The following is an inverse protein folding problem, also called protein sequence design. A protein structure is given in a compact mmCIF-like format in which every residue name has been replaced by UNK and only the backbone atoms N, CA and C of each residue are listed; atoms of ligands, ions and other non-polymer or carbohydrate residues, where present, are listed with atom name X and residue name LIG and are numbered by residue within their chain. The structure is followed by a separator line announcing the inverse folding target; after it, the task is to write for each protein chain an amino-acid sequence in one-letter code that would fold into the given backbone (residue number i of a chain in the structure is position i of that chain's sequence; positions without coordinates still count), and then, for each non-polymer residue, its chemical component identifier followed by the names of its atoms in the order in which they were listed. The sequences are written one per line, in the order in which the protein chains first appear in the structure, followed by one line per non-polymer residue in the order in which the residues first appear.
data_IF_737601595851
#
_entry.id   IF_737601595851
#
_cell.length_a   1.000
_cell.length_b   1.000
_cell.length_c   1.000
_cell.angle_alpha   90.00
_cell.angle_beta   90.00
_cell.angle_gamma   90.00
#
_symmetry.space_group_name_H-M   'P 1'
#
loop_
_entity.id
_entity.type
_entity.pdbx_description
1 polymer ?
#
# COMPACT_ATOMS: atom_id res chain seq x y z
N UNK A 1 -28.67 8.29 49.36
CA UNK A 1 -29.41 9.30 47.99
C UNK A 1 -28.81 10.50 47.85
N UNK A 2 -28.69 10.62 46.31
CA UNK A 2 -27.42 11.45 45.18
C UNK A 2 -27.07 10.68 44.49
N UNK A 3 -27.50 10.20 43.05
CA UNK A 3 -26.42 9.61 42.30
C UNK A 3 -25.67 10.56 41.17
N UNK A 4 -24.86 9.38 40.92
CA UNK A 4 -23.58 9.89 39.57
C UNK A 4 -24.47 9.70 38.28
N UNK A 5 -25.21 11.08 37.75
CA UNK A 5 -25.40 10.10 36.26
C UNK A 5 -24.28 10.35 35.23
N UNK A 6 -24.61 10.02 34.15
CA UNK A 6 -23.17 9.75 33.00
C UNK A 6 -23.39 10.95 32.37
N UNK A 7 -22.51 11.09 31.61
CA UNK A 7 -22.58 11.43 30.15
C UNK A 7 -21.43 11.79 28.93
N UNK A 8 -21.47 10.51 28.43
CA UNK A 8 -20.15 10.44 27.46
C UNK A 8 -21.32 10.43 25.94
N UNK A 9 -21.22 11.53 25.31
CA UNK A 9 -21.28 11.90 24.45
C UNK A 9 -20.54 11.63 23.06
N UNK A 10 -21.26 10.33 22.29
CA UNK A 10 -21.08 9.50 21.46
C UNK A 10 -21.31 10.65 19.46
N UNK A 11 -20.63 10.53 19.13
CA UNK A 11 -21.69 10.36 17.89
C UNK A 11 -21.57 12.26 16.88
N UNK A 12 -20.59 12.86 16.32
CA UNK A 12 -20.29 13.76 15.54
C UNK A 12 -19.21 13.71 14.65
N UNK A 13 -18.58 12.98 14.51
CA UNK A 13 -17.41 12.76 13.37
C UNK A 13 -17.10 12.06 12.54
N UNK A 14 -17.90 11.22 12.09
CA UNK A 14 -17.65 10.26 11.06
C UNK A 14 -18.27 10.91 9.69
N UNK A 15 -19.09 11.62 9.54
CA UNK A 15 -19.61 11.77 8.49
C UNK A 15 -18.81 13.29 7.99
N UNK A 16 -18.09 14.12 9.05
CA UNK A 16 -17.39 15.28 7.86
C UNK A 16 -16.12 14.89 7.49
N UNK A 17 -15.49 13.63 8.24
CA UNK A 17 -14.42 12.71 7.53
C UNK A 17 -14.90 12.14 6.50
N UNK A 18 -16.18 11.52 5.71
CA UNK A 18 -15.92 11.75 4.41
C UNK A 18 -16.34 12.55 3.57
N UNK A 19 -16.77 13.58 3.80
CA UNK A 19 -17.12 14.66 2.65
C UNK A 19 -15.40 15.39 2.77
N UNK A 20 -14.74 15.16 3.92
CA UNK A 20 -13.68 15.79 3.17
C UNK A 20 -12.63 14.86 2.51
N UNK A 21 -12.79 13.37 2.04
CA UNK A 21 -12.43 12.91 1.18
C UNK A 21 -13.03 13.08 -0.13
N UNK A 22 -14.11 13.25 -0.24
CA UNK A 22 -14.64 13.73 -1.77
C UNK A 22 -14.54 15.36 -2.25
N UNK A 23 -13.99 15.96 -1.76
CA UNK A 23 -13.15 17.41 -1.77
C UNK A 23 -11.78 17.48 -2.12
N UNK A 24 -11.14 16.42 -1.81
CA UNK A 24 -9.94 16.60 -1.95
C UNK A 24 -9.75 15.83 -3.60
N UNK A 25 -10.93 15.19 -3.34
CA UNK A 25 -10.43 14.64 -4.96
C UNK A 25 -10.74 16.01 -6.17
N UNK A 26 -11.70 17.08 -6.09
CA UNK A 26 -11.36 18.25 -6.89
C UNK A 26 -10.38 19.28 -6.72
N UNK A 27 -9.87 19.45 -5.25
CA UNK A 27 -8.53 20.30 -5.24
C UNK A 27 -7.48 20.14 -5.51
N UNK A 28 -7.32 18.70 -6.30
CA UNK A 28 -6.07 18.38 -6.87
C UNK A 28 -5.71 18.36 -8.10
N UNK A 29 -7.00 18.39 -8.91
CA UNK A 29 -7.10 18.72 -10.55
C UNK A 29 -6.83 20.29 -10.92
N UNK A 30 -7.17 21.42 -10.46
CA UNK A 30 -7.15 22.74 -10.56
C UNK A 30 -5.62 23.43 -10.36
N UNK A 31 -4.78 22.77 -9.70
CA UNK A 31 -3.53 22.96 -9.30
C UNK A 31 -2.32 22.88 -9.79
N UNK A 32 -2.43 22.04 -10.03
CA UNK A 32 -2.22 20.76 -11.38
C UNK A 32 -1.76 21.15 -12.76
N UNK A 33 -3.50 22.23 -13.06
CA UNK A 33 -3.06 23.02 -14.75
C UNK A 33 -2.34 24.34 -14.83
N UNK A 34 -2.05 25.12 -13.30
CA UNK A 34 -1.42 26.15 -13.58
C UNK A 34 0.21 26.38 -13.44
N UNK A 35 0.68 25.00 -13.72
CA UNK A 35 2.27 24.92 -13.47
C UNK A 35 2.89 24.69 -14.57
N UNK A 36 1.87 23.98 -15.55
CA UNK A 36 2.81 23.58 -16.85
C UNK A 36 3.06 23.83 -18.30
N UNK A 37 2.73 25.32 -18.25
CA UNK A 37 2.74 25.82 -19.65
C UNK A 37 3.90 26.40 -19.95
N UNK A 38 4.68 26.48 -19.14
CA UNK A 38 6.30 26.90 -19.72
C UNK A 38 7.52 26.16 -20.26
N UNK A 39 7.31 24.72 -19.90
CA UNK A 39 8.38 24.50 -20.50
C UNK A 39 8.29 22.97 -21.29
N UNK A 40 7.24 22.62 -22.16
CA UNK A 40 6.69 21.92 -22.83
C UNK A 40 6.88 21.19 -24.08
N UNK A 41 7.32 21.51 -24.86
CA UNK A 41 7.40 20.99 -26.70
C UNK A 41 8.42 20.40 -27.33
N UNK A 42 9.12 19.82 -26.75
CA UNK A 42 10.17 18.49 -27.63
C UNK A 42 10.45 17.25 -27.11
N UNK A 43 9.56 16.48 -26.69
CA UNK A 43 9.91 15.20 -26.35
C UNK A 43 8.44 14.75 -26.79
N UNK A 44 7.75 15.03 -27.44
CA UNK A 44 6.29 14.17 -27.95
C UNK A 44 6.14 12.85 -27.90
N UNK A 45 7.10 11.81 -29.46
CA UNK A 45 6.51 10.70 -29.77
C UNK A 45 6.73 9.26 -28.96
N UNK A 46 7.78 9.47 -28.26
CA UNK A 46 8.14 7.95 -27.51
C UNK A 46 7.10 8.19 -26.18
N UNK A 47 6.50 8.70 -25.78
CA UNK A 47 6.17 8.60 -24.23
C UNK A 47 4.76 8.56 -24.05
N UNK A 48 4.29 7.76 -25.35
CA UNK A 48 2.92 7.53 -25.19
C UNK A 48 2.71 6.10 -25.15
N UNK A 49 3.68 5.31 -25.05
CA UNK A 49 3.62 3.94 -24.41
C UNK A 49 3.95 3.54 -22.67
N UNK A 50 4.08 4.61 -21.83
CA UNK A 50 4.51 4.67 -20.55
C UNK A 50 2.70 4.68 -20.00
N UNK A 51 1.95 3.08 -20.33
CA UNK A 51 0.86 3.17 -19.45
C UNK A 51 1.14 3.10 -17.90
N UNK A 52 0.34 3.98 -17.13
CA UNK A 52 0.44 4.19 -15.96
C UNK A 52 1.28 2.89 -14.66
N UNK A 53 0.81 1.88 -15.51
CA UNK A 53 1.11 0.56 -14.62
C UNK A 53 2.25 -0.05 -15.53
N UNK A 54 2.87 0.36 -16.70
CA UNK A 54 3.72 -1.02 -17.31
C UNK A 54 5.00 -0.44 -16.77
N UNK A 55 5.59 0.44 -16.49
CA UNK A 55 6.69 0.76 -16.16
C UNK A 55 7.01 0.00 -14.48
N UNK A 56 5.72 -0.38 -13.53
CA UNK A 56 5.87 -1.33 -12.44
C UNK A 56 5.79 -2.26 -13.15
N UNK A 57 5.25 -3.22 -13.87
CA UNK A 57 5.01 -4.44 -14.21
C UNK A 57 6.43 -4.76 -15.25
N UNK A 58 7.36 -3.75 -15.88
CA UNK A 58 8.01 -4.01 -16.42
C UNK A 58 9.50 -4.08 -14.98
N UNK A 59 9.43 -3.45 -14.57
CA UNK A 59 10.23 -3.31 -13.08
C UNK A 59 10.28 -4.51 -11.94
N UNK A 60 9.04 -5.02 -12.05
CA UNK A 60 8.74 -6.22 -11.25
C UNK A 60 9.48 -7.33 -12.31
N UNK A 61 8.73 -7.65 -13.31
CA UNK A 61 9.68 -8.46 -14.39
C UNK A 61 10.92 -8.27 -14.84
N UNK A 62 11.90 -7.12 -14.46
CA UNK A 62 13.22 -7.39 -14.00
C UNK A 62 13.78 -7.62 -13.06
N UNK A 63 13.02 -8.40 -11.76
CA UNK A 63 13.40 -8.77 -10.59
C UNK A 63 14.65 -10.03 -10.52
N UNK A 64 15.37 -9.91 -10.73
CA UNK A 64 15.81 -11.00 -10.29
C UNK A 64 15.40 -12.09 -9.18
N UNK A 65 14.81 -13.34 -9.92
CA UNK A 65 14.34 -14.20 -9.10
C UNK A 65 15.87 -15.10 -7.73
N UNK A 66 15.20 -14.44 -6.40
CA UNK A 66 16.52 -15.18 -5.52
C UNK A 66 16.57 -16.63 -5.31
N UNK A 67 17.86 -17.46 -5.36
CA UNK A 67 17.66 -18.81 -5.10
C UNK A 67 16.72 -18.94 -4.42
N UNK A 68 16.36 -20.28 -4.14
CA UNK A 68 15.92 -21.30 -3.09
C UNK A 68 16.52 -22.34 -2.77
N UNK A 69 17.23 -22.29 -1.45
CA UNK A 69 17.16 -21.32 -0.13
C UNK A 69 18.23 -20.37 -1.08
N UNK A 70 18.28 -19.04 -0.34
CA UNK A 70 18.47 -17.53 -0.89
C UNK A 70 20.29 -17.74 0.01
N UNK A 71 21.30 -17.74 -0.57
CA UNK A 71 22.17 -17.72 0.14
C UNK A 71 23.46 -15.79 -0.23
N UNK A 72 22.69 -14.92 -0.72
CA UNK A 72 22.59 -13.66 -0.94
C UNK A 72 21.66 -13.09 -0.41
N UNK A 73 21.88 -11.87 0.28
CA UNK A 73 20.45 -10.95 0.59
C UNK A 73 19.82 -10.68 -0.32
N UNK A 74 18.75 -10.60 -0.42
CA UNK A 74 17.84 -10.61 -1.29
C UNK A 74 16.62 -8.75 -0.49
N UNK A 75 16.56 -7.78 -1.46
CA UNK A 75 15.33 -7.10 -0.78
C UNK A 75 14.96 -6.08 -1.91
N UNK A 76 13.80 -6.13 -1.85
CA UNK A 76 13.02 -5.13 -2.65
C UNK A 76 12.10 -4.45 -1.62
N UNK A 77 11.76 -2.67 -1.95
CA UNK A 77 10.55 -1.87 -1.20
C UNK A 77 9.85 -1.18 -2.12
N UNK A 78 9.08 -0.15 -1.41
CA UNK A 78 7.99 0.06 -2.31
C UNK A 78 8.80 1.89 -2.84
N UNK A 79 9.57 2.21 -2.23
CA UNK A 79 10.75 2.91 -2.29
C UNK A 79 11.81 3.10 -3.49
N UNK A 80 12.31 1.81 -3.66
CA UNK A 80 13.36 1.12 -4.21
C UNK A 80 11.98 0.92 -5.97
N UNK A 81 10.92 0.51 -5.59
CA UNK A 81 9.92 0.46 -7.06
C UNK A 81 9.81 1.99 -7.41
N UNK A 82 9.81 2.68 -6.50
CA UNK A 82 9.26 4.36 -7.25
C UNK A 82 10.12 4.97 -7.64
N UNK A 83 11.76 4.80 -6.90
CA UNK A 83 12.81 5.32 -8.10
C UNK A 83 13.39 5.00 -8.62
N UNK A 84 12.48 3.75 -9.83
CA UNK A 84 12.64 3.32 -10.61
C UNK A 84 11.83 4.00 -11.64
N UNK A 85 10.91 5.06 -11.46
CA UNK A 85 10.08 5.26 -12.36
C UNK A 85 10.80 6.69 -13.05
N UNK A 86 10.29 6.27 -14.47
CA UNK A 86 11.45 7.54 -15.62
C UNK A 86 11.36 8.60 -15.42
N UNK A 87 10.19 9.00 -14.71
CA UNK A 87 10.07 10.80 -14.14
C UNK A 87 10.53 11.07 -12.86
N UNK A 88 10.73 9.94 -12.21
CA UNK A 88 11.49 10.41 -10.81
C UNK A 88 12.53 11.23 -10.99
N UNK A 89 12.81 12.81 -10.44
CA UNK A 89 14.24 13.13 -10.53
C UNK A 89 15.34 13.18 -9.35
N UNK A 90 16.24 12.30 -10.28
CA UNK A 90 17.49 11.85 -9.27
C UNK A 90 17.44 12.53 -7.80
N UNK A 91 17.44 13.77 -7.90
CA UNK A 91 17.44 14.59 -6.36
C UNK A 91 16.05 14.12 -5.47
N UNK A 92 15.08 13.46 -6.08
CA UNK A 92 14.24 13.15 -4.89
C UNK A 92 14.17 12.08 -4.61
N UNK A 93 15.34 10.76 -4.98
CA UNK A 93 15.09 9.57 -4.81
C UNK A 93 15.45 10.12 -3.12
N UNK A 94 16.08 10.65 -2.49
CA UNK A 94 16.90 10.11 -1.24
C UNK A 94 15.84 10.61 -0.05
N UNK A 95 14.57 11.51 -0.50
CA UNK A 95 13.40 11.63 0.24
C UNK A 95 12.51 10.35 0.12
N UNK A 96 12.41 9.80 -1.23
CA UNK A 96 12.07 8.34 -1.20
C UNK A 96 12.39 7.42 -0.89
N UNK A 97 13.61 7.64 -0.34
CA UNK A 97 14.00 5.99 0.83
C UNK A 97 13.58 6.01 1.82
N UNK A 98 12.87 7.25 2.34
CA UNK A 98 11.67 7.19 3.30
C UNK A 98 10.26 5.56 3.09
N UNK A 99 10.35 5.59 2.23
CA UNK A 99 9.70 4.80 1.60
C UNK A 99 9.74 3.23 1.83
N UNK A 100 11.49 3.38 1.71
CA UNK A 100 11.98 1.88 1.91
C UNK A 100 11.58 1.18 3.03
N UNK A 101 11.38 1.70 4.00
CA UNK A 101 10.24 0.90 5.22
C UNK A 101 9.24 0.65 5.39
N UNK A 102 8.93 1.16 3.74
CA UNK A 102 7.64 0.66 3.37
C UNK A 102 6.95 -0.43 2.69
N UNK A 103 6.96 -1.49 2.88
CA UNK A 103 6.46 -2.69 1.66
C UNK A 103 7.78 -3.19 1.83
N UNK A 104 8.98 -3.66 2.21
CA UNK A 104 10.04 -3.76 2.26
C UNK A 104 10.26 -5.74 2.21
N UNK A 105 10.52 -6.14 1.47
CA UNK A 105 10.90 -7.89 1.72
C UNK A 105 12.13 -8.10 1.81
N UNK A 106 12.97 -8.48 2.82
CA UNK A 106 14.29 -8.73 2.82
C UNK A 106 14.34 -9.85 3.16
N UNK A 107 15.27 -10.52 2.72
CA UNK A 107 15.80 -12.05 3.46
C UNK A 107 17.14 -12.06 2.81
N UNK A 108 18.05 -12.97 2.98
CA UNK A 108 19.28 -13.28 3.48
C UNK A 108 19.66 -14.45 4.13
N UNK A 109 21.22 -14.71 3.93
CA UNK A 109 21.38 -16.22 4.38
C UNK A 109 21.29 -15.72 6.25
N UNK A 110 21.24 -14.35 7.19
CA UNK A 110 21.50 -14.04 8.32
C UNK A 110 19.99 -13.54 8.55
N UNK A 111 19.17 -12.70 7.76
CA UNK A 111 18.36 -12.04 8.65
C UNK A 111 17.07 -12.23 7.55
N UNK A 112 15.88 -11.84 8.04
CA UNK A 112 14.38 -12.21 7.32
C UNK A 112 13.99 -10.38 8.30
N UNK A 113 12.94 -9.95 7.21
CA UNK A 113 12.07 -8.90 7.76
C UNK A 113 11.05 -8.63 6.67
N UNK A 114 10.09 -7.50 7.34
CA UNK A 114 9.64 -7.03 6.65
C UNK A 114 9.13 -5.47 6.92
N UNK A 115 8.58 -4.45 6.18
CA UNK A 115 8.82 -3.23 6.38
C UNK A 115 9.96 -2.38 7.41
N UNK A 116 10.80 -2.67 6.98
CA UNK A 116 12.18 -2.17 7.64
C UNK A 116 12.42 -2.88 8.86
N UNK A 117 12.08 -3.72 8.82
CA UNK A 117 12.16 -4.64 10.32
C UNK A 117 13.25 -5.94 10.09
N UNK A 118 14.51 -5.95 10.59
CA UNK A 118 15.21 -7.25 9.92
C UNK A 118 15.29 -7.89 11.39
N UNK A 119 15.20 -9.32 11.19
CA UNK A 119 15.16 -10.27 12.36
C UNK A 119 16.17 -11.57 11.67
N UNK A 120 16.99 -11.26 12.99
CA UNK A 120 17.54 -12.93 12.62
C UNK A 120 17.34 -13.98 12.90
N UNK A 121 17.56 -15.05 11.69
CA UNK A 121 16.83 -16.03 11.65
C UNK A 121 17.11 -16.95 12.86
N UNK A 122 17.55 -17.12 13.60
CA UNK A 122 17.82 -17.48 15.37
C UNK A 122 16.25 -17.23 15.98
N UNK A 123 16.48 -15.83 15.91
CA UNK A 123 14.99 -15.50 17.02
C UNK A 123 13.70 -16.11 15.97
N UNK A 124 13.21 -16.11 14.91
CA UNK A 124 12.17 -16.49 14.42
C UNK A 124 11.89 -17.77 14.45
N UNK A 125 10.93 -17.94 14.64
CA UNK A 125 9.85 -19.40 15.51
C UNK A 125 9.26 -19.92 14.28
N UNK A 126 8.56 -19.27 14.14
CA UNK A 126 7.54 -19.59 12.91
C UNK A 126 6.97 -18.39 11.88
N UNK A 127 7.08 -18.72 10.33
CA UNK A 127 6.45 -18.20 9.43
C UNK A 127 5.22 -18.33 8.49
N UNK A 128 4.42 -17.71 9.35
CA UNK A 128 2.88 -18.04 8.82
C UNK A 128 2.87 -17.30 7.25
N UNK A 129 1.89 -18.31 6.64
CA UNK A 129 1.65 -17.97 5.27
C UNK A 129 -0.04 -17.80 5.13
N UNK A 130 -0.46 -16.79 4.45
CA UNK A 130 -2.23 -16.27 4.51
C UNK A 130 -2.03 -16.46 3.40
N UNK A 131 -3.56 -16.57 2.46
CA UNK A 131 -3.71 -16.40 1.20
C UNK A 131 -3.49 -14.98 1.17
N UNK A 132 -2.84 -14.49 0.12
CA UNK A 132 -2.85 -13.01 -0.37
C UNK A 132 -4.17 -12.22 -0.48
N UNK A 133 -4.78 -12.51 -1.05
CA UNK A 133 -5.73 -11.99 -1.74
C UNK A 133 -7.00 -11.70 -0.33
N UNK A 134 -7.37 -12.65 0.93
CA UNK A 134 -7.73 -12.72 2.30
C UNK A 134 -6.89 -11.32 2.46
N UNK A 135 -5.68 -11.09 2.62
CA UNK A 135 -4.97 -10.09 3.38
C UNK A 135 -5.23 -8.93 2.68
N UNK A 136 -5.47 -9.00 1.12
CA UNK A 136 -5.73 -7.45 0.19
C UNK A 136 -6.82 -6.95 0.60
N UNK A 137 -7.07 -6.77 1.41
CA UNK A 137 -9.26 -6.11 1.42
C UNK A 137 -8.54 -4.36 1.32
N UNK A 138 -9.52 -3.90 1.12
CA UNK A 138 -10.13 -2.37 0.71
C UNK A 138 -9.88 -1.55 2.11
N UNK A 139 -9.89 -1.95 3.01
CA UNK A 139 -9.83 -1.84 4.30
C UNK A 139 -7.96 -1.58 4.29
N UNK A 140 -7.30 -2.65 4.06
CA UNK A 140 -5.59 -2.63 4.07
C UNK A 140 -4.95 -1.26 3.29
N UNK A 141 -6.05 -1.29 2.04
CA UNK A 141 -5.55 -0.35 1.20
C UNK A 141 -5.70 0.83 1.54
N UNK A 142 -7.17 1.53 2.13
CA UNK A 142 -6.67 3.21 2.52
C UNK A 142 -6.00 3.01 3.69
N UNK A 143 -5.72 2.25 5.09
CA UNK A 143 -4.62 2.03 6.02
C UNK A 143 -2.88 2.19 5.02
N UNK A 144 -3.02 1.70 3.82
CA UNK A 144 -1.33 1.53 3.80
C UNK A 144 -1.66 2.88 2.85
N UNK A 145 -2.37 3.89 2.60
CA UNK A 145 -2.48 5.16 1.88
C UNK A 145 -2.00 6.17 2.44
N UNK A 146 -3.11 6.12 3.97
CA UNK A 146 -2.76 7.00 4.66
C UNK A 146 -1.33 6.81 5.26
N UNK A 147 -0.72 5.50 5.69
CA UNK A 147 0.31 5.45 6.14
C UNK A 147 1.91 5.77 5.42
N UNK A 148 1.27 5.49 3.92
CA UNK A 148 2.52 6.47 2.82
C UNK A 148 2.81 8.08 3.04
N UNK A 149 1.08 8.46 3.41
CA UNK A 149 1.30 10.14 3.07
C UNK A 149 1.74 10.54 4.50
N UNK A 150 1.48 9.59 6.00
CA UNK A 150 1.92 9.85 6.96
C UNK A 150 3.72 9.85 7.12
N UNK A 151 4.55 8.84 6.32
CA UNK A 151 5.88 8.84 6.20
C UNK A 151 6.61 9.84 5.32
N UNK A 152 5.84 10.50 4.18
CA UNK A 152 6.56 11.21 3.23
C UNK A 152 6.31 12.97 4.00
N UNK A 153 7.70 13.65 4.29
CA UNK A 153 7.85 14.63 4.82
C UNK A 153 7.09 15.81 3.84
N UNK A 154 6.23 16.94 4.41
CA UNK A 154 6.03 18.30 3.63
C UNK A 154 6.72 18.86 2.88
N UNK A 155 6.89 18.10 1.32
CA UNK A 155 8.01 18.34 0.64
C UNK A 155 6.85 19.23 -0.70
N UNK A 156 7.77 20.33 -1.47
CA UNK A 156 7.05 20.36 -2.83
C UNK A 156 6.58 19.01 -3.56
N UNK A 157 5.89 19.27 -4.12
CA UNK A 157 5.59 17.99 -4.65
C UNK A 157 5.05 17.10 -4.31
N UNK A 158 5.29 16.77 -2.84
CA UNK A 158 4.39 15.52 -2.21
C UNK A 158 3.12 15.39 -2.25
N UNK A 159 2.24 15.70 -3.37
CA UNK A 159 1.09 15.26 -3.64
C UNK A 159 1.33 14.46 -4.73
N UNK A 160 2.25 14.85 -5.76
CA UNK A 160 2.83 14.02 -7.14
C UNK A 160 3.34 12.33 -6.56
N UNK A 161 4.25 13.14 -5.43
CA UNK A 161 5.06 11.63 -4.94
C UNK A 161 3.82 10.57 -4.78
N UNK A 162 3.08 11.15 -3.84
CA UNK A 162 2.12 10.36 -3.05
C UNK A 162 1.26 9.39 -4.04
N UNK A 163 0.65 10.39 -5.04
CA UNK A 163 0.11 9.82 -6.20
C UNK A 163 0.93 8.62 -7.00
N UNK A 164 2.00 8.96 -7.53
CA UNK A 164 3.25 7.95 -7.76
C UNK A 164 3.19 6.60 -7.35
N UNK A 165 3.23 6.63 -6.02
CA UNK A 165 3.23 5.79 -4.70
C UNK A 165 2.20 4.90 -4.68
N UNK A 166 1.00 6.17 -4.60
CA UNK A 166 -0.37 5.25 -4.43
C UNK A 166 -0.67 4.36 -5.81
N UNK A 167 -0.13 5.22 -7.14
CA UNK A 167 -0.26 4.30 -8.33
C UNK A 167 0.52 3.09 -8.66
N UNK A 168 1.66 2.97 -8.07
CA UNK A 168 2.76 1.99 -8.22
C UNK A 168 2.00 0.86 -7.39
N UNK A 169 1.63 1.29 -5.86
CA UNK A 169 1.20 -0.11 -4.88
C UNK A 169 -0.03 -1.13 -5.94
N UNK A 170 -1.57 0.22 -6.25
CA UNK A 170 -2.72 -0.30 -6.87
C UNK A 170 -1.95 -1.24 -7.87
N UNK A 171 -1.21 -0.96 -8.92
CA UNK A 171 -0.76 -1.60 -9.92
C UNK A 171 -0.07 -3.07 -9.37
N UNK A 172 0.99 -2.90 -8.84
CA UNK A 172 1.32 -4.25 -8.18
C UNK A 172 -0.38 -5.39 -7.70
N UNK A 173 -0.88 -4.27 -6.67
CA UNK A 173 -2.40 -5.15 -6.48
C UNK A 173 -2.90 -5.63 -7.30
N UNK A 174 -3.00 -5.18 -7.71
CA UNK A 174 -4.03 -5.47 -9.47
C UNK A 174 -3.46 -6.33 -10.74
N UNK A 175 -2.03 -6.17 -10.48
CA UNK A 175 -0.71 -7.21 -11.62
C UNK A 175 -0.97 -8.53 -10.58
N UNK A 176 -1.32 -8.57 -9.48
CA UNK A 176 -0.83 -9.91 -8.38
C UNK A 176 -2.16 -10.35 -8.64
N UNK A 177 -3.90 -9.76 -8.72
CA UNK A 177 -4.56 -10.21 -8.89
C UNK A 177 -5.12 -10.96 -10.29
N UNK A 178 -4.48 -10.28 -11.07
CA UNK A 178 -4.59 -10.60 -12.91
C UNK A 178 -3.84 -11.94 -12.78
N UNK A 179 -2.64 -12.17 -12.76
CA UNK A 179 -1.82 -13.78 -12.74
C UNK A 179 -2.48 -14.77 -11.73
N UNK A 180 -3.14 -14.77 -10.47
CA UNK A 180 -4.31 -15.46 -10.13
C UNK A 180 -5.11 -15.77 -11.03
N UNK A 181 -6.19 -14.81 -11.62
CA UNK A 181 -6.75 -15.58 -12.71
C UNK A 181 -6.18 -16.01 -13.59
N UNK A 182 -5.27 -15.84 -14.30
CA UNK A 182 -5.04 -16.05 -15.34
C UNK A 182 -4.43 -17.59 -15.35
N UNK A 183 -3.46 -18.01 -14.07
CA UNK A 183 -2.94 -19.26 -13.63
C UNK A 183 -4.06 -20.21 -12.84
N UNK A 184 -5.94 -19.58 -12.95
CA UNK A 184 -7.02 -20.34 -11.69
C UNK A 184 -6.64 -20.51 -10.74
N UNK A 185 -5.16 -19.83 -10.50
CA UNK A 185 -5.57 -20.43 -8.99
C UNK A 185 -6.29 -19.28 -7.87
N UNK A 186 -7.05 -20.58 -6.66
CA UNK A 186 -7.60 -19.90 -6.10
C UNK A 186 -7.24 -19.74 -4.71
N UNK A 187 -5.93 -19.99 -4.79
CA UNK A 187 -5.43 -19.35 -3.08
C UNK A 187 -3.74 -19.38 -3.41
N UNK A 188 -3.42 -18.70 -3.17
CA UNK A 188 -1.74 -17.80 -3.20
C UNK A 188 -1.19 -17.34 -2.02
N UNK A 189 -1.07 -19.14 -1.29
CA UNK A 189 -0.50 -19.14 0.26
C UNK A 189 1.29 -18.01 0.42
N UNK A 190 1.05 -16.65 1.12
CA UNK A 190 2.45 -15.97 0.85
C UNK A 190 2.71 -15.69 2.50
N UNK A 191 3.68 -15.64 2.50
CA UNK A 191 3.99 -15.51 3.54
C UNK A 191 4.07 -13.96 4.25
N UNK A 192 2.85 -13.80 5.14
CA UNK A 192 2.43 -12.75 5.82
C UNK A 192 2.70 -11.92 7.37
N UNK A 193 3.54 -13.67 7.97
CA UNK A 193 3.63 -13.07 9.25
C UNK A 193 4.79 -13.94 9.72
N UNK A 194 5.90 -13.05 10.09
CA UNK A 194 6.96 -13.73 11.20
C UNK A 194 6.66 -13.70 12.44
N UNK A 195 6.75 -15.01 13.02
CA UNK A 195 6.46 -14.58 14.83
C UNK A 195 8.30 -14.86 15.30
N UNK A 196 8.48 -14.37 15.72
CA UNK A 196 9.71 -14.06 16.45
C UNK A 196 10.00 -13.88 17.75
N UNK A 197 11.18 -14.42 18.40
CA UNK A 197 11.46 -14.05 19.89
C UNK A 197 12.01 -12.68 20.62
N UNK A 198 11.32 -11.55 21.00
CA UNK A 198 11.67 -10.17 21.25
C UNK A 198 12.75 -10.65 22.65
N UNK A 199 13.26 -9.32 22.96
CA UNK A 199 14.13 -8.94 24.22
C UNK A 199 13.85 -9.73 25.37
N UNK A 200 12.88 -9.98 25.62
CA UNK A 200 12.31 -10.80 26.99
C UNK A 200 11.59 -12.20 26.52
N UNK A 201 12.26 -12.86 25.66
CA UNK A 201 11.83 -14.30 25.04
C UNK A 201 9.97 -13.87 24.90
N UNK A 202 9.71 -12.81 24.81
CA UNK A 202 8.14 -12.95 24.32
C UNK A 202 7.90 -13.11 22.77
N UNK A 203 7.04 -14.13 22.75
CA UNK A 203 7.24 -13.69 21.30
C UNK A 203 6.46 -12.53 20.40
N UNK A 204 7.10 -11.69 19.17
CA UNK A 204 6.28 -10.73 18.76
C UNK A 204 5.84 -11.42 17.08
N UNK A 205 4.95 -10.45 16.92
CA UNK A 205 4.51 -10.67 15.16
C UNK A 205 4.67 -9.52 14.82
N UNK A 206 5.56 -10.06 13.19
CA UNK A 206 5.45 -8.79 12.10
C UNK A 206 5.17 -9.04 11.07
N UNK A 207 4.33 -8.09 10.79
CA UNK A 207 3.31 -8.54 9.79
C UNK A 207 4.08 -7.74 8.41
N UNK A 208 3.54 -8.54 7.21
CA UNK A 208 3.78 -7.76 5.91
C UNK A 208 2.88 -6.66 5.82
N UNK A 209 3.16 -5.43 4.84
CA UNK A 209 2.32 -4.76 4.70
C UNK A 209 1.57 -5.20 3.18
N UNK A 210 0.58 -4.42 2.60
CA UNK A 210 -0.11 -4.54 1.96
C UNK A 210 0.49 -4.63 0.15
N UNK A 211 2.05 -3.92 -0.12
CA UNK A 211 2.68 -4.04 -0.52
C UNK A 211 3.79 -5.64 -0.51
N UNK A 212 4.29 -5.85 0.37
CA UNK A 212 4.87 -6.77 0.46
C UNK A 212 4.03 -8.08 0.19
N UNK A 213 3.38 -8.42 0.83
CA UNK A 213 2.01 -8.88 0.67
C UNK A 213 1.70 -9.03 -1.18
N UNK A 214 1.03 -8.54 -1.93
CA UNK A 214 1.12 -8.02 -3.02
C UNK A 214 2.26 -8.50 -4.00
N UNK A 215 3.49 -8.05 -3.52
CA UNK A 215 4.22 -8.86 -4.21
C UNK A 215 4.74 -9.61 -4.57
N UNK A 216 5.10 -10.54 -3.07
CA UNK A 216 5.49 -11.85 -2.79
C UNK A 216 4.38 -12.58 -3.47
N UNK A 217 3.03 -12.34 -3.61
CA UNK A 217 1.71 -13.05 -4.55
C UNK A 217 2.10 -13.08 -6.20
N UNK A 218 2.51 -11.45 -6.38
CA UNK A 218 3.02 -11.46 -8.01
C UNK A 218 4.20 -12.50 -8.41
N UNK A 219 5.33 -12.49 -7.35
CA UNK A 219 6.75 -12.80 -7.84
C UNK A 219 6.90 -14.44 -6.89
N UNK A 220 5.97 -15.17 -7.72
CA UNK A 220 6.07 -16.65 -6.72
C UNK A 220 7.33 -16.97 -6.82
N UNK A 221 8.13 -17.04 -7.62
CA UNK A 221 9.49 -17.61 -6.98
C UNK A 221 10.34 -16.56 -5.93
N UNK A 222 9.96 -15.72 -5.68
CA UNK A 222 10.73 -15.09 -4.59
C UNK A 222 10.11 -15.43 -3.56
N UNK A 223 8.23 -15.80 -3.17
CA UNK A 223 7.93 -16.49 -1.92
C UNK A 223 8.36 -17.75 -1.59
N UNK A 224 8.66 -18.80 -2.86
CA UNK A 224 9.15 -19.60 -2.81
C UNK A 224 10.44 -20.08 -2.34
N UNK A 225 11.42 -19.12 -2.47
CA UNK A 225 12.52 -19.05 -2.21
C UNK A 225 12.71 -18.24 -0.79
N UNK A 226 11.90 -17.42 -0.22
CA UNK A 226 11.42 -17.25 1.17
C UNK A 226 11.74 -18.33 2.01
N UNK A 227 10.27 -19.31 1.44
CA UNK A 227 9.98 -20.15 2.13
C UNK A 227 11.02 -21.36 2.48
N UNK A 228 11.62 -21.39 1.33
CA UNK A 228 12.82 -22.51 0.88
C UNK A 228 13.94 -21.91 2.30
N UNK A 229 14.15 -20.85 2.12
CA UNK A 229 15.04 -20.12 3.04
C UNK A 229 14.79 -20.36 4.56
N UNK A 230 13.72 -19.88 4.45
CA UNK A 230 13.17 -20.21 6.24
C UNK A 230 12.96 -21.79 6.68
N UNK A 231 12.98 -22.83 6.09
CA UNK A 231 13.22 -24.08 5.99
C UNK A 231 14.48 -24.72 6.12
N UNK A 232 15.30 -24.16 5.51
CA UNK A 232 16.35 -24.14 5.83
C UNK A 232 17.32 -23.91 6.69
N UNK A 233 16.68 -22.91 7.42
CA UNK A 233 17.36 -22.31 8.48
C UNK A 233 16.33 -23.23 10.00
N UNK A 234 15.67 -23.78 9.42
CA UNK A 234 14.82 -25.03 10.51
C UNK A 234 13.51 -24.11 11.27
N UNK A 235 13.02 -22.83 10.65
CA UNK A 235 11.88 -22.07 10.93
C UNK A 235 10.48 -23.11 10.56
N UNK A 236 9.66 -23.13 11.62
CA UNK A 236 8.15 -23.99 11.09
C UNK A 236 7.81 -22.81 10.02
N UNK A 237 7.03 -23.71 8.63
CA UNK A 237 6.03 -22.63 7.97
C UNK A 237 4.63 -23.37 8.06
N UNK A 238 3.84 -22.67 8.46
CA UNK A 238 2.34 -23.18 8.66
C UNK A 238 1.69 -21.67 8.20
N UNK A 239 0.43 -22.72 7.47
CA UNK A 239 -0.61 -21.73 6.91
C UNK A 239 -1.46 -21.53 7.68
N UNK A 240 -2.03 -20.04 7.65
CA UNK A 240 -3.00 -19.59 8.65
C UNK A 240 -3.99 -20.42 8.67
N UNK A 241 -4.71 -20.83 9.81
CA UNK A 241 -6.33 -20.76 9.91
C UNK A 241 -6.96 -19.61 9.68
N UNK A 242 -8.23 -20.16 8.49
CA UNK A 242 -8.81 -18.98 8.07
C UNK A 242 -9.64 -18.45 9.64
N UNK A 243 -9.21 -17.19 10.04
CA UNK A 243 -9.71 -17.07 11.71
C UNK A 243 -11.63 -16.63 11.60
N UNK A 244 -12.13 -17.84 12.19
CA UNK A 244 -13.73 -18.07 12.61
C UNK A 244 -14.46 -19.04 10.88
N UNK A 245 -13.49 -19.81 10.40
CA UNK A 245 -14.65 -20.79 9.76
C UNK A 245 -15.05 -20.28 9.08
N UNK A 246 -14.69 -18.59 8.36
CA UNK A 246 -15.49 -17.96 7.07
C UNK A 246 -15.84 -19.07 5.47
N UNK A 247 -17.23 -18.76 5.82
CA UNK A 247 -17.42 -19.33 4.34
C UNK A 247 -16.69 -19.25 3.31
N UNK A 248 -16.12 -20.12 2.38
CA UNK A 248 -15.46 -20.14 1.45
C UNK A 248 -16.61 -18.87 0.50
N UNK A 249 -17.67 -18.82 0.52
CA UNK A 249 -18.44 -18.01 0.07
C UNK A 249 -18.29 -16.16 0.25
N UNK A 250 -18.08 -16.04 1.76
CA UNK A 250 -17.70 -14.65 1.75
C UNK A 250 -16.34 -14.37 1.97
N UNK A 251 -15.10 -15.14 1.57
CA UNK A 251 -14.01 -14.84 1.33
C UNK A 251 -13.94 -14.27 -0.70
N UNK A 252 -14.84 -15.14 -1.26
CA UNK A 252 -15.15 -14.82 -2.74
C UNK A 252 -15.33 -13.94 -3.21
N UNK A 253 -16.52 -13.14 -2.06
CA UNK A 253 -17.42 -12.09 -2.26
C UNK A 253 -16.44 -10.59 -1.76
N UNK A 254 -15.37 -10.83 -0.87
CA UNK A 254 -14.60 -9.80 -0.15
C UNK A 254 -14.24 -9.73 -1.28
N UNK A 255 -13.06 -10.93 -2.31
CA UNK A 255 -12.29 -10.38 -2.91
C UNK A 255 -12.97 -10.06 -5.07
N UNK A 256 -13.99 -10.33 -4.82
CA UNK A 256 -14.97 -9.90 -6.34
C UNK A 256 -15.36 -8.25 -5.44
N UNK A 257 -15.52 -7.91 -4.50
CA UNK A 257 -15.76 -6.93 -3.99
C UNK A 257 -14.36 -5.69 -4.27
N UNK A 258 -13.06 -6.43 -4.05
CA UNK A 258 -11.87 -5.63 -3.80
C UNK A 258 -11.34 -5.45 -5.52
N UNK A 259 -11.89 -6.40 -6.41
CA UNK A 259 -11.90 -6.46 -7.87
C UNK A 259 -12.60 -5.17 -8.44
N UNK A 260 -14.09 -5.39 -7.96
CA UNK A 260 -15.01 -4.32 -8.58
C UNK A 260 -14.53 -2.77 -8.17
N UNK A 261 -13.65 -2.48 -6.83
CA UNK A 261 -13.53 -1.38 -6.26
C UNK A 261 -11.91 -0.90 -7.18
N UNK A 262 -11.24 -1.84 -7.44
CA UNK A 262 -9.66 -1.27 -7.82
C UNK A 262 -10.27 -1.16 -9.51
N UNK A 263 -10.82 -2.31 -10.12
CA UNK A 263 -11.39 -1.64 -11.56
C UNK A 263 -11.94 -0.24 -11.35
N UNK A 264 -12.55 0.36 -10.54
CA UNK A 264 -13.37 1.66 -10.30
C UNK A 264 -12.19 2.56 -10.35
N UNK A 265 -11.44 2.47 -9.32
CA UNK A 265 -10.00 3.11 -9.03
C UNK A 265 -9.12 3.15 -10.75
N UNK A 266 -9.08 2.08 -11.30
CA UNK A 266 -8.16 2.06 -12.52
C UNK A 266 -8.77 2.89 -13.65
N UNK A 267 -10.34 2.87 -13.43
CA UNK A 267 -10.89 3.71 -14.84
C UNK A 267 -10.66 5.07 -14.46
N UNK A 268 -11.09 5.69 -12.82
CA UNK A 268 -10.76 6.98 -12.61
C UNK A 268 -9.51 7.44 -12.62
N UNK A 269 -8.25 6.30 -12.52
CA UNK A 269 -7.13 7.00 -13.26
C UNK A 269 -6.79 7.68 -13.97
N UNK A 270 -7.63 6.73 -15.38
CA UNK A 270 -7.54 6.51 -16.83
C UNK A 270 -8.51 7.82 -17.39
N UNK A 271 -9.70 8.03 -16.71
CA UNK A 271 -10.23 9.31 -17.10
C UNK A 271 -9.38 10.55 -16.68
N UNK A 272 -9.14 10.94 -15.31
CA UNK A 272 -8.31 11.61 -15.09
C UNK A 272 -6.89 11.76 -16.34
N UNK A 273 -6.32 11.12 -16.03
CA UNK A 273 -5.13 10.82 -17.45
C UNK A 273 -6.22 12.11 -19.39
N UNK A 274 -6.82 11.11 -19.38
CA UNK A 274 -7.11 11.77 -20.72
C UNK A 274 -7.77 13.12 -20.55
N UNK A 275 -8.00 13.76 -19.23
CA UNK A 275 -8.70 14.81 -18.89
C UNK A 275 -7.08 16.19 -18.81
N UNK A 276 -6.14 15.10 -18.55
CA UNK A 276 -4.55 16.00 -18.05
C UNK A 276 -4.26 15.88 -19.69
N UNK A 277 -4.09 15.06 -20.40
CA UNK A 277 -3.51 14.88 -22.06
C UNK A 277 -4.69 16.18 -22.69
N UNK A 278 -5.94 15.83 -22.67
CA UNK A 278 -6.96 17.41 -23.56
C UNK A 278 -6.74 18.51 -22.98
N UNK A 279 -6.13 18.49 -21.46
CA UNK A 279 -5.59 20.27 -21.03
C UNK A 279 -3.86 20.37 -21.91
N UNK A 280 -3.27 19.49 -22.13
CA UNK A 280 -2.09 19.38 -22.56
C UNK A 280 -2.00 19.90 -23.55
N UNK A 281 -2.92 19.26 -24.83
CA UNK A 281 -3.01 19.54 -25.86
C UNK A 281 -3.85 20.86 -26.76
N UNK A 282 -4.97 21.04 -25.59
CA UNK A 282 -5.76 22.65 -25.67
C UNK A 282 -4.76 23.57 -25.27
N UNK A 283 -3.55 23.86 -24.93
CA UNK A 283 -2.94 24.67 -24.54
C UNK A 283 -2.21 25.62 -25.41
N UNK A 284 -2.24 24.73 -27.22
CA UNK A 284 -1.19 25.21 -28.02
C UNK A 284 -2.40 25.92 -28.97
N UNK A 285 -3.33 26.66 -28.82
CA UNK A 285 -3.65 27.37 -29.20
C UNK A 285 -3.85 28.74 -28.95
N UNK A 286 -2.63 29.24 -29.01
CA UNK A 286 -2.09 30.66 -28.61
C UNK A 286 -3.05 31.25 -29.81
N UNK A 287 -4.24 32.40 -28.98
CA UNK A 287 -4.99 32.62 -29.83
C UNK A 287 -4.11 33.73 -31.02
N UNK A 288 -4.04 33.82 -32.49
CA UNK A 288 -3.67 34.13 -33.44
C UNK A 288 -3.89 35.32 -32.96
N UNK A 289 -3.46 36.36 -31.84
CA UNK A 289 -3.54 38.00 -32.03
C UNK A 289 -3.91 38.80 -32.84
N UNK A 290 -4.56 39.06 -33.23
CA UNK A 290 -4.42 39.87 -34.99
C UNK A 290 -3.67 40.49 -34.99
N UNK A 291 -2.64 40.83 -35.41
CA UNK A 291 -1.14 41.61 -35.59
C UNK A 291 -2.01 43.02 -36.30
N UNK A 292 -2.44 43.74 -35.21
CA UNK A 292 -3.17 45.19 -36.14
C UNK A 292 -1.79 45.83 -36.15
N UNK A 293 -1.49 46.26 -37.27
CA UNK A 293 -0.61 47.33 -37.40
C UNK A 293 -0.76 48.46 -36.40
N UNK A 294 0.15 48.84 -35.77
CA UNK A 294 0.24 49.84 -34.69
C UNK A 294 0.92 50.51 -35.76
N UNK A 295 0.07 51.55 -36.71
CA UNK A 295 0.31 52.88 -37.34
C UNK A 295 0.80 53.66 -36.06
N UNK A 296 2.00 54.19 -36.09
CA UNK A 296 2.86 55.09 -35.13
C UNK A 296 2.36 56.32 -35.66
N UNK A 297 0.96 56.79 -34.91
CA UNK A 297 0.51 57.87 -35.27
C UNK A 297 0.93 58.53 -33.81
N UNK A 298 1.90 59.47 -33.92
CA UNK A 298 1.81 60.71 -33.25
C UNK A 298 1.26 61.47 -32.62
N UNK A 299 0.82 62.04 -31.39
CA UNK A 299 -0.07 63.23 -30.84
C UNK A 299 0.32 63.14 -29.64
N UNK A 300 1.17 64.43 -29.49
CA UNK A 300 1.38 64.90 -28.02
C UNK A 300 0.16 64.77 -26.99
N UNK A 301 0.86 65.00 -25.70
CA UNK A 301 -0.32 65.19 -24.06
C UNK A 301 -0.99 66.56 -24.12
N UNK A 302 -2.49 66.87 -24.04
CA UNK A 302 -2.61 67.35 -22.45
C UNK A 302 -4.23 67.61 -22.22
N UNK A 303 -4.17 67.57 -21.04
CA UNK A 303 -5.54 67.94 -20.62
C UNK A 303 -6.21 66.82 -19.46
N UNK A 304 -6.06 67.33 -18.05
CA UNK A 304 -7.05 66.40 -16.72
C UNK A 304 -8.17 66.84 -17.19
N UNK A 305 -9.19 65.95 -16.62
CA UNK A 305 -10.49 65.75 -16.22
C UNK A 305 -11.12 64.69 -15.48
N UNK A 306 -11.33 64.81 -13.95
CA UNK A 306 -11.82 64.19 -12.96
C UNK A 306 -13.23 63.90 -13.61
N UNK A 307 -13.95 63.14 -13.12
CA UNK A 307 -15.36 62.32 -12.35
C UNK A 307 -15.33 60.64 -12.41
N UNK A 308 -15.68 60.73 -10.90
CA UNK A 308 -16.33 59.55 -10.36
C UNK A 308 -17.16 58.88 -11.01
N UNK A 309 -17.74 57.24 -11.62
CA UNK A 309 -18.75 56.51 -11.16
C UNK A 309 -18.37 55.60 -10.31
N UNK A 310 -18.65 55.16 -9.45
CA UNK A 310 -19.31 54.19 -8.65
C UNK A 310 -20.09 53.26 -9.34
N UNK A 311 -19.72 52.12 -9.40
CA UNK A 311 -20.85 50.92 -10.17
C UNK A 311 -20.48 49.40 -9.64
N UNK A 312 -21.77 49.14 -8.27
CA UNK A 312 -21.65 47.70 -7.65
C UNK A 312 -22.25 46.89 -8.89
N UNK A 313 -21.21 45.63 -9.00
CA UNK A 313 -22.47 44.27 -9.31
C UNK A 313 -22.34 43.50 -8.42
N UNK A 314 -23.94 43.01 -7.74
CA UNK A 314 -24.18 41.77 -7.29
C UNK A 314 -24.96 41.16 -8.25
N UNK A 315 -24.06 39.78 -8.37
CA UNK A 315 -24.55 38.37 -9.55
C UNK A 315 -25.06 37.50 -8.53
N UNK A 316 -26.45 37.40 -7.96
CA UNK A 316 -26.87 36.67 -7.35
C UNK A 316 -27.10 35.07 -8.59
N UNK A 317 -26.56 34.32 -8.68
CA UNK A 317 -26.91 32.82 -9.50
C UNK A 317 -27.44 32.16 -8.49
N UNK A 318 -28.68 31.69 -9.18
CA UNK A 318 -29.85 30.63 -8.31
C UNK A 318 -29.31 29.82 -9.54
N UNK A 319 -28.98 28.33 -8.79
CA UNK A 319 -28.76 27.24 -9.72
C UNK A 319 -30.05 26.30 -9.12
N UNK A 320 -30.75 25.75 -10.04
CA UNK A 320 -31.89 24.55 -9.30
C UNK A 320 -31.27 23.47 -9.97
N UNK A 321 -30.66 22.65 -8.64
CA UNK A 321 -30.32 21.45 -8.65
C UNK A 321 -31.88 20.39 -8.79
N UNK A 322 -32.05 19.97 -9.55
CA UNK A 322 -33.43 18.35 -9.60
C UNK A 322 -32.25 17.45 -8.73
N UNK A 323 -32.91 17.10 -7.92
CA UNK A 323 -32.35 15.94 -6.61
C UNK A 323 -33.76 14.56 -7.35
N UNK A 324 -32.98 13.47 -8.05
CA UNK A 324 -33.95 12.35 -8.26
C UNK A 324 -33.65 11.38 -7.23
N UNK A 325 -34.83 11.45 -6.55
CA UNK A 325 -34.55 10.38 -5.03
C UNK A 325 -35.13 9.37 -5.87
N UNK A 326 -34.71 8.36 -6.26
CA UNK A 326 -35.29 6.62 -6.06
C UNK A 326 -35.34 6.36 -4.65
N UNK A 327 -35.92 5.96 -3.91
CA UNK A 327 -36.17 5.33 -2.43
C UNK A 327 -36.79 4.05 -3.10
N UNK A 328 -35.90 2.56 -2.73
CA UNK A 328 -36.88 1.44 -2.20
C UNK A 328 -36.23 1.21 -1.17
N UNK A 329 -37.21 1.08 0.05
CA UNK A 329 -36.92 0.85 1.39
C UNK A 329 -37.73 -0.88 1.28
N UNK A 330 -36.85 -1.88 1.61
CA UNK A 330 -37.59 -3.27 2.68
C UNK A 330 -37.17 -3.06 3.42
N UNK A 331 -38.44 -3.43 4.22
CA UNK A 331 -37.90 -3.09 5.67
C UNK A 331 -37.75 -5.04 6.01
N UNK A 332 -37.15 -5.70 6.72
CA UNK A 332 -37.37 -6.92 6.88
C UNK A 332 -37.21 -6.75 8.67
N UNK A 333 -38.16 -6.60 9.57
CA UNK A 333 -38.08 -6.79 11.10
C UNK A 333 -37.01 -8.23 11.09
N UNK A 334 -36.60 -8.41 12.73
CA UNK A 334 -36.84 -9.49 13.18
C UNK A 334 -36.61 -9.01 14.84
N UNK A 335 -37.74 -9.68 15.35
CA UNK A 335 -37.41 -9.16 17.02
C UNK A 335 -36.24 -9.99 18.06
N UNK A 336 -35.52 -9.26 18.50
CA UNK A 336 -34.66 -10.37 19.49
C UNK A 336 -35.51 -10.48 20.95
N UNK A 337 -35.71 -11.63 20.77
CA UNK A 337 -36.45 -12.34 22.21
C UNK A 337 -35.12 -12.38 22.89
N UNK A 338 -35.40 -12.02 24.21
CA UNK A 338 -34.34 -12.12 24.88
C UNK A 338 -34.58 -14.02 25.66
N UNK A 339 -33.62 -14.54 25.56
CA UNK A 339 -33.67 -15.86 26.76
C UNK A 339 -32.72 -16.70 27.28
N UNK A 340 -32.79 -16.20 28.36
CA UNK A 340 -31.93 -16.63 29.87
C UNK A 340 -32.07 -18.56 30.02
N UNK A 341 -31.23 -19.04 29.90
CA UNK A 341 -31.15 -20.35 30.08
C UNK A 341 -30.09 -20.57 30.75
N UNK A 342 -30.12 -20.27 31.83
CA UNK A 342 -29.13 -21.25 33.24
C UNK A 342 -29.17 -23.06 32.96
N UNK A 343 -28.44 -23.71 32.70
CA UNK A 343 -28.68 -24.87 33.48
C UNK A 343 -27.15 -25.60 33.06
N UNK A 344 -26.31 -26.80 34.50
CA UNK A 344 -25.38 -27.33 34.47
C UNK A 344 -25.39 -28.54 34.14
N UNK A 345 -24.57 -29.29 33.06
CA UNK A 345 -24.67 -30.70 33.02
C UNK A 345 -23.02 -31.01 33.08
N UNK A 346 -22.99 -31.74 34.33
CA UNK A 346 -21.60 -32.62 34.80
C UNK A 346 -21.55 -33.73 33.55
N UNK A 347 -20.37 -33.93 33.66
CA UNK A 347 -20.52 -35.19 32.44
C UNK A 347 -18.67 -35.76 32.25
N UNK A 348 -18.57 -36.36 33.54
CA UNK A 348 -16.92 -36.84 34.16
C UNK A 348 -16.99 -38.30 32.93
N UNK A 349 -15.91 -38.16 32.09
CA UNK A 349 -15.43 -39.05 31.22
C UNK A 349 -13.65 -39.52 31.68
N UNK A 350 -13.61 -40.64 32.11
CA UNK A 350 -12.65 -41.01 32.73
C UNK A 350 -11.42 -40.87 31.44
N UNK A 351 -9.56 -41.10 32.04
CA UNK A 351 -9.30 -41.95 30.95
C UNK A 351 -8.73 -43.23 30.32
N UNK A 352 -8.26 -43.18 29.48
CA UNK A 352 -7.96 -44.49 29.12
C UNK A 352 -6.00 -44.29 29.06
N UNK A 353 -6.01 -45.18 29.92
CA UNK A 353 -4.36 -45.65 29.72
C UNK A 353 -4.30 -46.32 28.83
N UNK A 354 -3.09 -46.50 28.21
CA UNK A 354 -2.31 -46.69 27.18
C UNK A 354 -0.82 -46.84 27.55
N UNK A 355 -0.22 -48.49 27.78
CA UNK A 355 0.74 -48.31 28.71
C UNK A 355 1.94 -48.51 27.29
N UNK A 356 3.02 -47.90 28.08
CA UNK A 356 4.85 -48.66 28.00
C UNK A 356 4.80 -49.56 26.80
N UNK A 357 5.96 -49.30 26.17
CA UNK A 357 6.98 -49.85 25.57
C UNK A 357 8.39 -49.40 25.74
N UNK A 358 9.08 -49.73 26.57
CA UNK A 358 9.99 -49.19 26.79
C UNK A 358 10.74 -49.91 25.64
N UNK A 359 11.93 -49.21 25.19
CA UNK A 359 13.38 -49.70 24.23
C UNK A 359 13.90 -48.64 24.48
N UNK A 360 15.28 -48.55 25.22
CA UNK A 360 16.13 -48.04 25.39
C UNK A 360 17.78 -48.91 25.30
N UNK A 361 18.91 -48.73 24.20
CA UNK A 361 20.24 -48.67 24.63
C UNK A 361 21.17 -47.07 24.09
N UNK A 362 21.45 -47.06 25.21
CA UNK A 362 22.82 -46.67 25.56
C UNK A 362 24.14 -45.93 23.88
N UNK A 363 24.15 -44.83 24.54
CA UNK A 363 25.47 -44.64 24.65
C UNK A 363 25.71 -42.68 23.77
N UNK A 364 26.18 -42.26 24.79
CA UNK A 364 27.04 -41.27 24.48
C UNK A 364 26.81 -39.76 25.63
N UNK A 365 27.29 -40.02 26.73
CA UNK A 365 27.72 -38.61 27.20
C UNK A 365 28.35 -37.46 26.54
N UNK A 366 27.75 -36.35 26.64
CA UNK A 366 28.73 -35.14 26.04
C UNK A 366 29.41 -34.19 27.76
N UNK A 367 30.46 -33.88 28.22
CA UNK A 367 30.52 -33.12 29.40
C UNK A 367 30.19 -32.12 29.21
N UNK A 368 29.68 -31.15 30.60
CA UNK A 368 29.25 -29.90 30.87
C UNK A 368 30.03 -29.44 30.64
N UNK A 369 30.46 -28.26 30.30
CA UNK A 369 31.82 -26.76 30.68
C UNK A 369 32.32 -26.59 29.37
N UNK A 370 31.47 -25.21 28.69
CA UNK A 370 32.60 -24.46 28.33
C UNK A 370 30.81 -23.57 27.83
N UNK A 371 30.75 -22.14 28.82
CA UNK A 371 30.49 -21.29 28.10
C UNK A 371 30.95 -20.48 27.10
N UNK A 372 29.83 -20.09 25.47
CA UNK A 372 30.14 -19.82 24.21
C UNK A 372 30.91 -18.03 24.45
N UNK A 373 31.93 -18.02 23.78
CA UNK A 373 32.43 -16.97 23.91
C UNK A 373 31.38 -15.61 23.25
N UNK A 374 31.31 -14.57 24.07
CA UNK A 374 30.12 -13.23 23.43
C UNK A 374 30.76 -13.25 21.91
N UNK A 375 29.32 -13.15 21.54
CA UNK A 375 29.72 -12.52 20.27
C UNK A 375 29.71 -11.06 20.22
N UNK A 376 30.27 -10.65 19.34
CA UNK A 376 30.97 -9.13 18.62
C UNK A 376 29.01 -8.29 19.07
N UNK A 377 29.37 -7.88 19.37
CA UNK A 377 28.03 -6.39 19.49
C UNK A 377 27.97 -5.97 17.87
N UNK A 378 27.70 -6.18 16.89
CA UNK A 378 27.67 -5.63 15.29
C UNK A 378 27.08 -4.24 15.65
N UNK A 379 27.74 -3.01 15.42
CA UNK A 379 26.93 -1.94 14.95
C UNK A 379 26.18 -2.27 13.24
N UNK A 380 24.88 -1.55 13.27
CA UNK A 380 23.91 -1.32 12.07
C UNK A 380 25.02 -1.26 10.87
N UNK A 381 24.52 -1.78 10.16
CA UNK A 381 25.43 -2.04 8.60
C UNK A 381 25.44 -0.63 8.04
N UNK A 382 26.14 0.51 7.82
CA UNK A 382 25.71 1.35 6.50
C UNK A 382 25.68 1.13 5.14
N UNK A 383 24.50 0.58 4.61
CA UNK A 383 24.17 0.53 3.16
C UNK A 383 24.70 1.67 2.28
N UNK A 384 25.96 2.37 1.99
CA UNK A 384 26.57 3.60 1.79
C UNK A 384 27.77 3.36 0.79
N UNK A 385 27.33 1.83 0.03
CA UNK A 385 28.29 2.02 -0.95
C UNK A 385 27.77 1.95 -2.21
N UNK A 386 27.31 2.69 -3.30
CA UNK A 386 26.66 2.27 -4.67
C UNK A 386 27.76 1.89 -5.41
N UNK A 387 27.66 0.31 -5.68
CA UNK A 387 27.84 -0.62 -6.94
C UNK A 387 27.05 0.22 -7.78
N UNK A 388 27.58 0.85 -9.10
CA UNK A 388 26.82 1.12 -9.94
C UNK A 388 26.68 0.44 -10.89
N UNK A 389 26.88 -1.02 -10.45
CA UNK A 389 26.20 -2.65 -11.19
C UNK A 389 24.97 -3.64 -10.08
N UNK A 390 24.96 -2.95 -9.07
CA UNK A 390 23.78 -3.14 -8.29
C UNK A 390 22.51 -2.71 -8.87
N UNK A 391 21.26 -3.35 -9.35
CA UNK A 391 20.56 -3.79 -10.03
C UNK A 391 19.19 -3.29 -8.91
N UNK A 392 19.73 -2.99 -7.45
CA UNK A 392 19.09 -2.16 -6.55
C UNK A 392 19.60 -0.45 -6.56
N UNK A 393 20.17 -0.41 -6.64
CA UNK A 393 21.06 1.03 -6.72
C UNK A 393 20.17 2.04 -7.52
N UNK A 394 20.05 2.83 -7.26
CA UNK A 394 18.69 4.17 -7.30
C UNK A 394 19.47 5.19 -7.81
#
# INVERSE_FOLDING_TARGET
MKGFAGWFGEGSGDVAIRDQLRGIGGAVGSAAASGRAAVGSRIGAGRARVASGDWVRATLDALPAPNAPTFLAWEFSLGALVCRHPKVPAITARPLRLLDGLGAVRFGPETVGFDGEDIPWEKVVRLTTHDAFESMTTAALDTEVDRIRDVLPPLPGRKWAVTKVVEGLLTVVLASLEQADDRRIDRVPVACEITYRGLLGRERTLRASLFATALLARQTAVAESLVATARAHGVEVVEAVPAGGADEAAAAERTRALRARTDTIATKLRAQREQAEAVAAGGEEEPDEPRAAREIGDTSPDDAGAAAATGSATGAGAGTGSGSAAGAGTGAGSAAGAGTGTGPVAGAARPSDSASAVVTPAGADPRPGTPPPHGPSYPAHPSDATDPTDPFAC
#
